data_IF_626545118573
#
_entry.id   IF_626545118573
#
_cell.length_a   1.000
_cell.length_b   1.000
_cell.length_c   1.000
_cell.angle_alpha   90.00
_cell.angle_beta   90.00
_cell.angle_gamma   90.00
#
_symmetry.space_group_name_H-M   'P 1'
#
loop_
_entity.id
_entity.type
_entity.pdbx_description
1 polymer ?
#
# COMPACT_ATOMS: atom_id res chain seq x y z
N UNK A 1 -5.17 67.27 -25.53
CA UNK A 1 -4.59 68.33 -26.31
C UNK A 1 -3.23 68.19 -26.79
N UNK A 2 -2.68 68.07 -28.22
CA UNK A 2 -1.31 68.15 -28.62
C UNK A 2 -1.03 66.07 -28.38
N UNK A 3 -1.44 65.67 -29.31
CA UNK A 3 -1.15 65.72 -31.16
C UNK A 3 0.60 66.02 -30.97
N UNK A 4 1.12 65.33 -32.13
CA UNK A 4 2.20 65.28 -33.28
C UNK A 4 3.06 64.46 -33.51
N UNK A 5 3.57 63.53 -34.56
CA UNK A 5 3.63 63.51 -35.63
C UNK A 5 4.97 62.45 -36.10
N UNK A 6 4.45 61.76 -36.63
CA UNK A 6 5.72 61.15 -37.75
C UNK A 6 6.96 61.19 -37.81
N UNK A 7 7.81 59.96 -38.37
CA UNK A 7 8.95 60.04 -39.31
C UNK A 7 9.17 58.68 -39.82
N UNK A 8 8.92 58.65 -41.04
CA UNK A 8 9.23 57.40 -41.75
C UNK A 8 10.96 57.87 -42.54
N UNK A 9 11.44 56.70 -42.37
CA UNK A 9 12.84 56.79 -43.33
C UNK A 9 13.21 54.99 -43.96
N UNK A 10 12.65 55.12 -45.19
CA UNK A 10 12.85 53.92 -45.69
C UNK A 10 13.96 53.99 -46.27
N UNK A 11 14.93 52.85 -46.74
CA UNK A 11 15.96 52.79 -47.82
C UNK A 11 16.57 51.46 -47.27
N UNK A 12 17.40 50.39 -48.47
CA UNK A 12 16.96 50.20 -49.30
C UNK A 12 18.53 49.11 -49.06
N UNK A 13 17.79 48.21 -50.15
CA UNK A 13 18.18 46.69 -50.41
C UNK A 13 19.76 46.52 -50.56
N UNK A 14 20.02 45.01 -50.07
CA UNK A 14 20.58 44.11 -50.99
C UNK A 14 21.36 42.76 -50.21
N UNK A 15 20.20 42.33 -51.84
CA UNK A 15 20.37 40.48 -52.24
C UNK A 15 21.81 40.32 -51.89
N UNK A 16 22.17 39.31 -51.34
CA UNK A 16 23.34 38.47 -51.27
C UNK A 16 22.85 36.73 -51.27
N UNK A 17 22.59 35.62 -52.23
CA UNK A 17 22.52 35.02 -51.93
C UNK A 17 24.16 34.04 -51.86
N UNK A 18 24.35 33.26 -50.60
CA UNK A 18 25.34 32.45 -50.65
C UNK A 18 24.57 31.42 -50.21
N UNK A 19 24.26 30.13 -51.34
CA UNK A 19 23.82 28.73 -51.26
C UNK A 19 25.49 28.35 -50.58
N UNK A 20 25.03 27.69 -48.99
CA UNK A 20 25.99 26.44 -48.47
C UNK A 20 25.21 25.71 -47.95
N UNK A 21 25.34 24.35 -48.36
CA UNK A 21 24.99 23.13 -48.10
C UNK A 21 25.02 23.05 -46.43
N UNK A 22 24.99 23.14 -45.58
CA UNK A 22 24.66 22.55 -43.94
C UNK A 22 23.58 20.86 -44.07
N UNK A 23 25.04 20.60 -44.43
CA UNK A 23 24.04 19.03 -43.71
C UNK A 23 23.08 19.09 -42.16
N UNK A 24 21.87 19.01 -42.07
CA UNK A 24 21.10 18.72 -41.07
C UNK A 24 21.51 17.28 -40.49
N UNK A 25 22.41 17.86 -39.57
CA UNK A 25 22.86 16.96 -38.77
C UNK A 25 21.38 16.99 -37.50
N UNK A 26 20.87 15.95 -37.86
CA UNK A 26 19.74 15.62 -37.10
C UNK A 26 20.52 14.46 -36.03
N UNK A 27 19.89 16.09 -34.95
CA UNK A 27 20.94 15.52 -33.37
C UNK A 27 19.21 15.00 -32.80
N UNK A 28 19.77 13.64 -33.22
CA UNK A 28 18.59 12.67 -32.25
C UNK A 28 18.84 12.99 -30.86
N UNK A 29 17.54 13.96 -30.17
CA UNK A 29 17.17 13.45 -28.67
C UNK A 29 17.53 12.28 -28.78
N UNK A 30 18.42 11.54 -27.97
CA UNK A 30 18.03 10.27 -27.11
C UNK A 30 17.11 11.07 -26.15
N UNK A 31 15.98 11.14 -25.96
CA UNK A 31 15.16 10.90 -24.61
C UNK A 31 16.10 10.27 -24.20
N UNK A 32 17.05 10.21 -23.22
CA UNK A 32 17.48 8.90 -22.02
C UNK A 32 15.96 9.46 -21.23
N UNK A 33 15.65 7.75 -21.57
CA UNK A 33 14.66 7.82 -20.52
C UNK A 33 14.81 7.73 -18.88
N UNK A 34 14.15 8.11 -18.26
CA UNK A 34 14.05 8.84 -16.61
C UNK A 34 13.96 7.37 -16.05
N UNK A 35 15.24 7.26 -15.51
CA UNK A 35 15.28 5.73 -14.99
C UNK A 35 14.90 6.28 -13.22
N UNK A 36 14.50 7.04 -12.77
CA UNK A 36 14.00 7.06 -11.18
C UNK A 36 12.68 6.51 -11.42
N UNK A 37 12.50 5.83 -10.38
CA UNK A 37 11.04 4.81 -9.83
C UNK A 37 10.42 5.41 -8.60
N UNK A 38 9.46 6.69 -8.31
CA UNK A 38 9.19 6.81 -7.01
C UNK A 38 7.99 5.74 -6.64
N UNK A 39 8.43 5.23 -5.03
CA UNK A 39 7.87 4.37 -4.77
C UNK A 39 7.00 5.04 -3.63
N UNK A 40 6.07 4.86 -3.07
CA UNK A 40 5.00 5.76 -1.78
C UNK A 40 4.81 4.21 -0.97
N UNK A 41 5.65 4.39 0.11
CA UNK A 41 5.56 3.26 0.92
C UNK A 41 5.33 4.29 2.54
N UNK A 42 4.94 3.13 3.73
CA UNK A 42 4.41 3.55 5.07
C UNK A 42 5.47 3.32 6.03
N UNK A 43 5.84 2.14 6.64
CA UNK A 43 6.18 1.64 7.87
C UNK A 43 7.45 0.51 7.42
N UNK A 44 7.99 -0.16 8.29
CA UNK A 44 8.70 -1.54 8.10
C UNK A 44 7.91 -2.35 8.41
N UNK A 45 7.49 -3.69 7.63
CA UNK A 45 9.08 -3.70 6.85
C UNK A 45 8.42 -3.63 5.42
N UNK A 46 7.35 -2.98 4.97
CA UNK A 46 6.98 -2.29 3.38
C UNK A 46 8.46 -1.91 3.12
N UNK A 47 9.00 -0.38 3.98
CA UNK A 47 9.83 0.04 3.36
C UNK A 47 11.40 -0.64 3.40
N UNK A 48 11.37 -1.27 3.99
CA UNK A 48 12.52 -1.96 4.01
C UNK A 48 12.79 -2.72 2.84
N UNK A 49 11.37 -3.52 2.38
CA UNK A 49 11.51 -4.30 1.33
C UNK A 49 11.65 -3.79 -0.10
N UNK A 50 11.33 -2.17 -0.04
CA UNK A 50 11.55 -1.24 -1.11
C UNK A 50 13.24 -0.87 -1.33
N UNK A 51 13.86 -0.69 -0.24
CA UNK A 51 15.30 -0.50 0.15
C UNK A 51 15.89 -1.54 -0.57
N UNK A 52 15.47 -2.93 -0.17
CA UNK A 52 16.10 -3.99 -1.06
C UNK A 52 16.09 -4.12 -2.47
N UNK A 53 15.09 -3.87 -2.75
CA UNK A 53 14.34 -3.38 -4.41
C UNK A 53 15.59 -2.36 -5.07
N UNK A 54 15.77 -1.55 -4.26
CA UNK A 54 16.19 -0.77 -4.95
C UNK A 54 17.96 -0.53 -5.22
N UNK A 55 18.60 -1.51 -4.35
CA UNK A 55 19.73 -2.10 -4.23
C UNK A 55 19.76 -2.43 -5.64
N UNK A 56 18.98 -3.73 -5.56
CA UNK A 56 18.64 -4.62 -6.92
C UNK A 56 18.68 -4.05 -8.19
N UNK A 57 17.47 -2.97 -8.38
CA UNK A 57 17.09 -2.33 -9.66
C UNK A 57 18.20 -0.97 -10.18
N UNK A 58 19.02 -1.00 -9.06
CA UNK A 58 20.42 -0.20 -9.45
C UNK A 58 21.67 -1.01 -10.46
N UNK A 59 21.22 -1.86 -10.73
CA UNK A 59 22.44 -3.10 -11.44
C UNK A 59 21.39 -3.38 -12.19
N UNK A 60 20.74 -3.00 -12.61
CA UNK A 60 19.89 -2.75 -13.60
C UNK A 60 19.89 -1.44 -14.29
N UNK A 61 20.64 -0.19 -13.77
CA UNK A 61 20.52 0.90 -14.17
C UNK A 61 19.28 1.70 -13.49
N UNK A 62 18.33 1.19 -12.85
CA UNK A 62 17.30 1.79 -12.54
C UNK A 62 17.55 2.47 -10.89
N UNK A 63 16.74 4.12 -10.65
CA UNK A 63 17.10 4.32 -9.56
C UNK A 63 15.51 4.22 -8.62
N UNK A 64 15.60 3.15 -7.53
CA UNK A 64 13.94 3.35 -7.19
C UNK A 64 13.98 4.23 -5.95
N UNK A 65 13.51 5.37 -5.48
CA UNK A 65 13.58 6.17 -4.96
C UNK A 65 12.11 5.98 -4.11
N UNK A 66 12.05 5.73 -2.43
CA UNK A 66 11.15 5.95 -1.53
C UNK A 66 10.74 6.62 -1.00
N UNK A 67 8.93 6.88 -1.33
CA UNK A 67 8.82 8.05 -0.58
C UNK A 67 7.82 7.27 0.83
N UNK A 68 8.22 7.88 1.60
CA UNK A 68 7.63 7.78 2.98
C UNK A 68 6.47 8.15 3.64
N UNK A 69 5.18 7.80 4.27
CA UNK A 69 4.67 8.26 4.25
C UNK A 69 3.92 8.10 5.79
N UNK A 70 2.78 8.40 6.19
CA UNK A 70 2.64 8.34 7.68
C UNK A 70 1.10 8.17 7.93
N UNK A 71 0.11 8.23 6.45
CA UNK A 71 -1.11 7.87 6.74
C UNK A 71 -1.32 6.61 6.14
N UNK A 72 -3.02 6.22 5.66
CA UNK A 72 -2.52 4.56 5.64
C UNK A 72 -3.66 5.45 4.04
N UNK A 73 -3.98 6.34 3.51
CA UNK A 73 -4.83 7.14 2.01
C UNK A 73 -2.97 7.87 1.28
N UNK A 74 -2.04 8.24 1.95
CA UNK A 74 -1.49 9.36 1.37
C UNK A 74 -0.46 8.55 0.19
N UNK A 75 -0.07 7.11 0.40
CA UNK A 75 0.66 6.65 -0.54
C UNK A 75 -0.48 6.38 -1.76
N UNK A 76 -1.69 6.10 -1.77
CA UNK A 76 -2.69 5.78 -2.92
C UNK A 76 -3.32 7.37 -3.36
N UNK A 77 -2.81 8.49 -3.16
CA UNK A 77 -3.29 9.53 -3.18
C UNK A 77 -2.05 10.13 -4.32
N UNK A 78 -1.08 10.16 -3.86
CA UNK A 78 0.40 10.18 -4.45
C UNK A 78 0.59 9.41 -5.74
N UNK A 79 -0.10 8.13 -5.81
CA UNK A 79 -0.04 7.39 -6.74
C UNK A 79 -1.25 7.74 -8.31
N UNK A 80 -2.09 8.12 -7.43
CA UNK A 80 -3.41 9.06 -8.27
C UNK A 80 -2.73 9.65 -8.74
N UNK A 81 -2.33 10.93 -7.86
CA UNK A 81 -1.95 12.25 -8.81
C UNK A 81 -0.17 12.42 -9.52
N UNK A 82 0.41 11.09 -9.35
CA UNK A 82 1.35 10.94 -10.69
C UNK A 82 2.66 11.70 -9.58
N UNK A 83 2.41 11.97 -8.53
CA UNK A 83 3.65 12.27 -7.23
C UNK A 83 4.30 11.11 -7.20
N UNK A 84 4.02 9.76 -7.16
CA UNK A 84 4.66 9.00 -7.43
C UNK A 84 4.37 7.85 -8.19
N UNK A 85 4.85 6.97 -8.66
CA UNK A 85 4.93 5.73 -9.84
C UNK A 85 3.83 4.85 -9.42
N UNK A 86 4.25 4.53 -8.18
CA UNK A 86 3.96 3.25 -7.41
C UNK A 86 3.58 3.02 -5.81
N UNK A 87 2.83 2.48 -5.10
CA UNK A 87 3.16 2.18 -4.06
C UNK A 87 3.10 0.78 -3.97
N UNK A 88 3.57 0.58 -2.50
CA UNK A 88 3.98 -0.93 -1.69
C UNK A 88 3.33 -0.62 -0.04
N UNK A 89 2.04 -0.87 -0.14
CA UNK A 89 2.00 -0.23 1.13
C UNK A 89 0.30 -1.16 1.76
N UNK A 90 -0.11 -1.62 0.62
CA UNK A 90 -1.65 -2.08 0.84
C UNK A 90 -1.74 -3.61 0.17
N UNK A 91 -3.04 -3.89 0.16
CA UNK A 91 -3.64 -5.48 -0.29
C UNK A 91 -4.39 -4.58 -1.01
N UNK A 92 -5.04 -5.97 -2.25
CA UNK A 92 -6.21 -5.48 -3.18
C UNK A 92 -7.49 -5.03 -2.36
N UNK A 93 -8.03 -5.50 -1.67
CA UNK A 93 -9.64 -5.18 -1.31
C UNK A 93 -9.29 -3.76 -0.33
N UNK A 94 -8.23 -3.01 -0.27
CA UNK A 94 -8.48 -1.72 0.28
C UNK A 94 -7.78 -0.73 -0.34
N UNK A 95 -7.33 -1.24 -2.34
CA UNK A 95 -6.64 -0.27 -3.23
C UNK A 95 -8.31 -0.38 -3.60
N UNK A 96 -9.15 -1.21 -3.56
CA UNK A 96 -10.42 -1.66 -4.62
C UNK A 96 -11.67 -0.68 -3.83
N UNK A 97 -11.39 -0.68 -2.84
CA UNK A 97 -12.21 0.76 -1.48
C UNK A 97 -11.65 2.19 -2.08
N UNK A 98 -10.48 2.28 -1.88
CA UNK A 98 -9.90 3.70 -2.38
C UNK A 98 -10.59 3.98 -3.79
N UNK A 99 -10.29 3.03 -4.42
CA UNK A 99 -10.90 3.14 -6.16
C UNK A 99 -12.43 3.66 -6.14
N UNK A 100 -13.19 3.01 -5.45
CA UNK A 100 -14.12 3.00 -5.30
C UNK A 100 -14.84 4.52 -4.97
N UNK A 101 -14.20 5.01 -3.65
CA UNK A 101 -14.06 6.21 -3.11
C UNK A 101 -13.88 7.28 -3.25
N UNK A 102 -12.85 7.24 -3.80
CA UNK A 102 -12.09 8.30 -4.68
C UNK A 102 -12.30 8.50 -6.01
N UNK A 103 -12.85 7.61 -6.98
CA UNK A 103 -12.94 7.31 -8.32
C UNK A 103 -11.21 7.18 -9.02
N UNK A 104 -10.82 6.98 -8.48
CA UNK A 104 -9.26 6.55 -8.95
C UNK A 104 -9.52 4.90 -9.65
N UNK A 105 -7.97 4.60 -10.75
CA UNK A 105 -8.27 3.62 -11.00
C UNK A 105 -7.08 2.87 -11.30
N UNK A 106 -6.28 2.54 -9.73
CA UNK A 106 -4.91 1.76 -9.51
C UNK A 106 -5.31 0.69 -9.51
N UNK A 107 -4.06 0.14 -9.92
CA UNK A 107 -4.00 -1.48 -9.94
C UNK A 107 -3.26 -2.13 -9.16
N UNK A 108 -3.35 -3.40 -8.64
CA UNK A 108 -2.69 -4.41 -8.11
C UNK A 108 -1.83 -4.95 -9.56
N UNK A 109 -0.31 -4.98 -9.22
CA UNK A 109 0.39 -5.47 -10.30
C UNK A 109 1.06 -6.43 -9.67
N UNK A 110 2.03 -6.43 -8.36
CA UNK A 110 2.39 -7.61 -8.07
C UNK A 110 2.52 -8.06 -6.72
N UNK A 111 1.64 -9.39 -6.13
CA UNK A 111 1.88 -9.39 -4.56
C UNK A 111 3.11 -9.78 -4.55
N UNK A 112 3.43 -9.06 -2.96
CA UNK A 112 4.96 -9.67 -2.68
C UNK A 112 4.72 -10.69 -1.76
N UNK A 113 4.40 -10.20 -0.44
CA UNK A 113 4.49 -10.77 0.65
C UNK A 113 2.99 -11.11 1.18
N UNK A 114 2.39 -12.68 1.89
CA UNK A 114 1.36 -12.49 3.14
C UNK A 114 1.91 -12.25 4.12
N UNK A 115 1.07 -11.87 5.40
CA UNK A 115 0.83 -11.65 6.85
C UNK A 115 -0.31 -11.81 7.30
N UNK A 116 0.24 -13.20 8.26
CA UNK A 116 -1.27 -13.50 9.60
C UNK A 116 -1.37 -12.52 10.12
N UNK A 117 -2.78 -11.45 10.03
CA UNK A 117 -3.03 -11.39 10.88
C UNK A 117 -3.89 -12.00 12.08
N UNK A 118 -3.82 -11.17 13.96
CA UNK A 118 -4.75 -12.23 14.51
C UNK A 118 -5.41 -11.04 15.59
N UNK A 119 -5.64 -12.14 16.44
CA UNK A 119 -6.27 -10.89 17.76
C UNK A 119 -5.29 -11.57 18.67
N UNK A 120 -5.23 -10.45 19.63
CA UNK A 120 -4.20 -9.79 20.78
C UNK A 120 -4.71 -10.07 21.88
N UNK A 121 -4.19 -10.39 22.60
CA UNK A 121 -4.94 -10.17 24.54
C UNK A 121 -4.14 -9.59 25.10
N UNK A 122 -4.12 -8.74 26.32
CA UNK A 122 -3.43 -8.75 27.38
C UNK A 122 -4.10 -8.87 28.67
N UNK A 123 -4.87 -9.66 28.58
CA UNK A 123 -5.78 -10.06 29.85
C UNK A 123 -6.21 -11.63 29.84
N UNK A 124 -6.05 -12.40 28.52
CA UNK A 124 -6.49 -13.77 28.09
C UNK A 124 -6.25 -14.58 27.26
N UNK A 125 -5.55 -15.86 27.92
CA UNK A 125 -4.78 -16.79 27.19
C UNK A 125 -5.75 -17.70 26.57
N UNK A 126 -6.95 -17.63 26.55
CA UNK A 126 -7.99 -18.18 25.74
C UNK A 126 -9.58 -17.09 25.83
N UNK A 127 -9.92 -17.65 24.89
CA UNK A 127 -11.26 -17.12 24.21
C UNK A 127 -12.19 -17.47 24.63
N UNK A 128 -12.36 -18.64 25.54
CA UNK A 128 -13.20 -18.98 26.58
C UNK A 128 -13.43 -18.07 28.04
N UNK A 129 -12.16 -17.66 28.19
CA UNK A 129 -11.85 -16.72 29.72
C UNK A 129 -12.93 -15.08 29.34
N UNK A 130 -12.94 -14.98 27.74
CA UNK A 130 -13.40 -13.44 27.96
C UNK A 130 -14.50 -13.38 28.30
N UNK A 131 -14.66 -12.55 29.20
CA UNK A 131 -16.27 -12.01 29.63
C UNK A 131 -17.18 -11.84 28.40
N UNK A 132 -18.43 -11.99 28.78
CA UNK A 132 -19.15 -11.60 27.79
C UNK A 132 -19.87 -9.41 27.86
N UNK A 133 -19.46 -9.30 26.84
CA UNK A 133 -20.08 -7.76 26.88
C UNK A 133 -18.80 -7.08 26.92
N UNK A 134 -17.20 -7.46 26.27
CA UNK A 134 -16.62 -6.92 26.69
C UNK A 134 -16.27 -6.24 25.02
N UNK A 135 -15.34 -5.14 25.31
CA UNK A 135 -15.13 -4.41 24.41
C UNK A 135 -13.97 -5.48 23.09
N UNK A 136 -13.75 -5.22 21.88
CA UNK A 136 -13.06 -6.03 21.19
C UNK A 136 -12.81 -5.28 20.06
N UNK A 137 -11.38 -4.54 19.78
CA UNK A 137 -10.86 -3.60 18.76
C UNK A 137 -10.48 -4.08 17.18
N UNK A 138 -11.66 -3.37 16.70
CA UNK A 138 -11.25 -3.57 15.02
C UNK A 138 -11.22 -2.50 14.18
N UNK A 139 -10.62 -2.83 13.06
CA UNK A 139 -10.24 -1.46 11.96
C UNK A 139 -11.59 -0.78 11.92
N UNK A 140 -11.20 0.17 11.70
CA UNK A 140 -12.22 1.36 10.90
C UNK A 140 -13.05 1.09 9.14
N UNK A 141 -11.81 0.88 8.59
CA UNK A 141 -11.94 0.29 7.18
C UNK A 141 -12.45 -1.07 7.16
N UNK A 142 -13.26 -0.42 5.90
CA UNK A 142 -14.53 -1.67 5.79
C UNK A 142 -13.29 -2.98 4.55
N UNK A 143 -12.09 -2.92 4.64
CA UNK A 143 -11.69 -4.10 4.00
C UNK A 143 -11.32 -5.03 5.13
N UNK A 144 -10.35 -4.10 6.37
CA UNK A 144 -9.57 -4.94 7.20
C UNK A 144 -10.72 -5.34 8.45
N UNK A 145 -12.23 -4.30 8.39
CA UNK A 145 -12.85 -4.95 9.28
C UNK A 145 -13.29 -6.25 9.04
N UNK A 146 -13.99 -6.34 7.56
CA UNK A 146 -14.58 -7.50 7.02
C UNK A 146 -13.61 -8.75 7.54
N UNK A 147 -12.13 -8.81 7.15
CA UNK A 147 -11.08 -9.99 7.81
C UNK A 147 -11.35 -9.99 8.83
N UNK A 148 -11.49 -9.14 9.74
CA UNK A 148 -11.18 -9.85 11.46
C UNK A 148 -12.21 -10.00 11.49
N UNK A 149 -13.57 -9.50 11.22
CA UNK A 149 -14.59 -10.01 11.72
C UNK A 149 -15.02 -11.70 11.04
N UNK A 150 -14.57 -11.95 9.99
CA UNK A 150 -14.23 -13.27 8.98
C UNK A 150 -13.49 -14.11 10.26
N UNK A 151 -12.52 -13.80 10.65
CA UNK A 151 -12.04 -14.43 11.40
C UNK A 151 -12.49 -14.96 12.65
N UNK A 152 -13.05 -13.96 13.45
CA UNK A 152 -13.93 -14.26 14.41
C UNK A 152 -15.59 -15.74 14.26
N UNK A 153 -15.53 -15.42 13.13
CA UNK A 153 -16.90 -16.25 12.43
C UNK A 153 -15.83 -17.86 12.21
N UNK A 154 -14.77 -17.68 11.82
CA UNK A 154 -14.20 -19.18 11.96
C UNK A 154 -13.49 -19.90 13.27
N UNK A 155 -13.53 -19.22 14.04
CA UNK A 155 -13.58 -19.59 15.36
C UNK A 155 -15.13 -19.79 16.33
N UNK A 156 -16.07 -19.49 15.47
CA UNK A 156 -17.57 -19.69 16.30
C UNK A 156 -17.91 -18.43 16.92
N UNK A 157 -16.88 -17.60 17.40
CA UNK A 157 -17.37 -16.22 17.83
C UNK A 157 -18.16 -15.65 17.86
N UNK A 158 -19.11 -15.29 16.67
CA UNK A 158 -19.90 -14.51 15.90
C UNK A 158 -20.05 -15.20 14.47
N UNK A 159 -21.27 -15.03 13.73
CA UNK A 159 -22.03 -15.48 12.76
C UNK A 159 -22.10 -14.44 11.94
N UNK A 160 -22.05 -14.51 10.55
CA UNK A 160 -21.96 -13.63 9.71
C UNK A 160 -23.27 -14.21 8.48
N UNK A 161 -23.79 -12.84 8.55
CA UNK A 161 -24.97 -13.70 7.23
C UNK A 161 -24.39 -14.22 6.31
N UNK A 162 -24.97 -15.15 5.65
CA UNK A 162 -24.68 -15.73 4.18
C UNK A 162 -24.48 -15.17 3.49
N UNK A 163 -23.13 -15.19 2.56
CA UNK A 163 -21.94 -14.95 1.43
C UNK A 163 -21.25 -13.79 1.43
N UNK A 164 -21.34 -13.34 3.16
CA UNK A 164 -20.40 -11.88 3.13
C UNK A 164 -18.88 -12.03 3.67
N UNK A 165 -18.62 -13.34 3.98
CA UNK A 165 -17.16 -13.28 4.71
C UNK A 165 -16.31 -12.46 4.61
N UNK A 166 -14.97 -12.17 3.56
CA UNK A 166 -14.64 -10.95 4.44
C UNK A 166 -14.89 -9.38 3.83
N UNK A 167 -16.23 -9.61 3.29
CA UNK A 167 -16.74 -8.15 2.61
C UNK A 167 -17.57 -7.47 3.64
N UNK A 168 -17.81 -8.27 4.80
CA UNK A 168 -18.81 -7.72 5.61
C UNK A 168 -18.20 -6.74 6.75
N UNK A 169 -19.54 -6.56 7.48
CA UNK A 169 -19.34 -5.31 8.41
C UNK A 169 -20.10 -5.75 9.91
N UNK A 170 -20.04 -4.96 10.80
CA UNK A 170 -20.67 -5.78 12.35
C UNK A 170 -22.17 -5.36 11.99
N UNK A 171 -22.68 -4.60 10.89
CA UNK A 171 -24.56 -4.55 10.82
C UNK A 171 -24.68 -5.82 10.07
N UNK A 172 -23.59 -6.86 9.48
CA UNK A 172 -23.97 -8.24 8.91
C UNK A 172 -23.62 -9.41 10.08
N UNK A 173 -23.44 -9.11 11.28
CA UNK A 173 -23.62 -10.12 12.31
C UNK A 173 -24.60 -10.12 12.33
N UNK A 174 -25.20 -11.61 12.48
CA UNK A 174 -26.36 -12.20 12.63
C UNK A 174 -26.14 -13.22 13.96
N UNK A 175 -25.48 -13.48 15.04
CA UNK A 175 -24.76 -13.84 15.97
C UNK A 175 -23.47 -13.63 16.73
N UNK A 176 -24.11 -12.84 18.09
CA UNK A 176 -22.65 -12.89 18.87
C UNK A 176 -23.31 -13.49 20.27
N UNK A 177 -22.58 -14.65 20.66
CA UNK A 177 -22.91 -15.30 21.57
C UNK A 177 -22.17 -14.61 22.74
N UNK A 178 -21.23 -14.18 22.58
CA UNK A 178 -20.49 -13.26 23.99
C UNK A 178 -20.79 -11.80 24.15
N UNK A 179 -21.73 -11.23 23.14
CA UNK A 179 -22.22 -10.00 23.01
C UNK A 179 -20.79 -8.85 23.22
N UNK A 180 -19.89 -9.30 22.35
CA UNK A 180 -18.89 -8.15 22.18
C UNK A 180 -19.07 -6.85 21.43
N UNK A 181 -18.45 -5.73 21.90
CA UNK A 181 -19.07 -4.69 22.01
C UNK A 181 -17.89 -4.13 20.86
N UNK A 182 -17.86 -4.22 20.01
CA UNK A 182 -17.15 -3.60 18.44
C UNK A 182 -16.76 -2.45 18.31
N UNK A 183 -15.40 -1.89 18.95
CA UNK A 183 -15.04 -0.73 18.82
C UNK A 183 -13.95 -0.57 17.78
N UNK A 184 -14.39 0.61 16.97
CA UNK A 184 -14.07 0.48 15.38
C UNK A 184 -13.04 1.44 15.68
N UNK A 185 -11.16 1.03 15.39
CA UNK A 185 -9.97 2.10 15.83
C UNK A 185 -8.99 2.34 14.44
N UNK A 186 -8.85 3.59 14.22
CA UNK A 186 -7.78 3.73 13.34
C UNK A 186 -6.42 2.42 12.91
N UNK A 187 -6.39 1.60 12.02
CA UNK A 187 -5.50 0.86 11.53
C UNK A 187 -4.30 1.12 12.32
N UNK A 188 -3.57 2.20 12.27
CA UNK A 188 -1.99 2.59 12.39
C UNK A 188 -2.16 2.78 14.46
N UNK A 189 -3.74 3.22 14.58
CA UNK A 189 -3.83 3.11 16.27
C UNK A 189 -4.24 1.83 16.92
N UNK A 190 -4.50 0.83 16.38
CA UNK A 190 -5.06 -0.31 16.81
C UNK A 190 -3.94 -1.24 18.01
N UNK A 191 -2.58 -0.31 17.30
CA UNK A 191 -2.06 -1.41 18.50
C UNK A 191 -1.92 -0.59 19.81
N UNK A 192 -2.38 0.40 20.05
CA UNK A 192 -2.47 1.44 21.35
C UNK A 192 -3.53 1.21 21.76
N UNK A 193 -5.08 0.58 21.51
CA UNK A 193 -5.93 0.22 21.95
C UNK A 193 -5.71 -1.41 22.76
N UNK A 194 -4.32 -2.14 22.51
CA UNK A 194 -4.38 -2.81 23.23
C UNK A 194 -3.89 -2.89 24.76
N UNK A 195 -3.70 -1.54 25.35
CA UNK A 195 -3.65 -1.07 26.94
C UNK A 195 -4.85 -0.85 27.17
N UNK A 196 -5.63 -0.54 25.95
CA UNK A 196 -6.89 0.41 27.01
C UNK A 196 -7.89 -0.48 27.88
N UNK A 197 -8.38 0.44 29.01
CA UNK A 197 -8.87 -0.51 30.07
C UNK A 197 -10.51 -1.08 28.92
N UNK A 198 -10.56 -2.52 29.55
CA UNK A 198 -11.66 -2.87 29.05
C UNK A 198 -11.89 -3.44 27.42
N UNK A 199 -10.95 -3.39 27.24
CA UNK A 199 -10.47 -3.37 25.60
C UNK A 199 -10.21 -5.83 26.16
N UNK A 200 -10.58 -5.99 25.56
CA UNK A 200 -9.83 -7.55 25.88
C UNK A 200 -9.84 -8.11 24.36
N UNK A 201 -9.75 -8.14 23.43
CA UNK A 201 -8.79 -8.78 22.33
C UNK A 201 -8.71 -7.05 21.20
N UNK A 202 -7.73 -7.12 20.60
CA UNK A 202 -7.21 -6.10 19.16
C UNK A 202 -6.73 -6.81 18.02
N UNK A 203 -7.63 -6.71 17.28
CA UNK A 203 -7.13 -6.97 16.10
C UNK A 203 -5.63 -6.35 15.00
N UNK A 204 -5.24 -7.54 15.42
CA UNK A 204 -3.73 -6.52 14.26
C UNK A 204 -2.58 -7.45 13.78
N UNK A 205 -2.06 -6.60 12.81
CA UNK A 205 -0.98 -7.12 11.39
C UNK A 205 0.03 -7.36 12.45
N UNK A 206 1.19 -8.10 11.83
CA UNK A 206 2.25 -8.04 12.82
C UNK A 206 3.19 -7.17 12.50
N UNK A 207 2.95 -6.44 10.96
CA UNK A 207 3.81 -5.13 11.16
C UNK A 207 3.22 -4.04 12.54
N UNK A 208 1.86 -3.79 12.49
CA UNK A 208 1.48 -2.79 13.94
C UNK A 208 2.07 -3.13 15.13
N UNK A 209 1.74 -4.63 15.83
CA UNK A 209 1.79 -4.92 16.95
C UNK A 209 3.37 -5.18 17.29
N UNK A 210 4.03 -5.55 16.18
CA UNK A 210 5.31 -5.78 16.33
C UNK A 210 5.93 -3.88 16.89
N UNK A 211 5.18 -3.12 16.93
CA UNK A 211 5.66 -1.65 17.85
C UNK A 211 5.44 -1.62 19.41
N UNK A 212 4.48 -2.92 19.66
CA UNK A 212 4.12 -2.78 21.22
C UNK A 212 5.47 -4.14 21.30
N UNK A 213 6.06 -4.85 20.92
CA UNK A 213 7.20 -5.66 21.62
C UNK A 213 5.98 -7.50 20.96
N UNK A 214 5.35 -7.51 20.23
CA UNK A 214 3.97 -8.78 20.20
C UNK A 214 4.46 -8.86 18.76
N UNK A 215 4.28 -10.47 18.52
CA UNK A 215 4.09 -11.32 17.08
C UNK A 215 3.17 -12.02 16.81
N UNK A 216 2.96 -12.83 16.04
CA UNK A 216 2.17 -13.91 15.45
C UNK A 216 1.83 -14.75 16.81
N UNK A 217 2.71 -15.32 17.06
CA UNK A 217 2.99 -16.19 18.06
C UNK A 217 2.21 -16.09 20.04
N UNK A 218 1.71 -14.79 19.39
CA UNK A 218 1.47 -14.17 20.72
C UNK A 218 0.10 -13.80 20.82
N UNK A 219 -0.68 -14.33 19.51
CA UNK A 219 -2.09 -13.67 19.25
C UNK A 219 -2.53 -15.12 20.37
N UNK A 220 -3.92 -14.79 20.30
CA UNK A 220 -5.00 -15.27 21.00
C UNK A 220 -5.69 -16.54 19.92
N UNK A 221 -6.05 -15.34 18.99
CA UNK A 221 -6.64 -15.91 17.63
C UNK A 221 -5.76 -15.62 16.56
N UNK A 222 -5.26 -16.68 15.72
CA UNK A 222 -4.39 -16.50 14.14
C UNK A 222 -5.06 -16.90 13.39
N UNK A 223 -5.55 -15.95 11.96
CA UNK A 223 -5.98 -16.46 10.99
C UNK A 223 -5.67 -17.79 10.76
N UNK A 224 -6.37 -18.63 10.30
CA UNK A 224 -6.12 -19.74 10.75
C UNK A 224 -6.00 -20.63 8.86
N UNK A 225 -6.23 -19.85 7.89
CA UNK A 225 -5.97 -19.77 6.70
C UNK A 225 -5.59 -18.40 5.65
N UNK A 226 -4.59 -18.09 5.03
CA UNK A 226 -3.94 -17.05 4.76
C UNK A 226 -5.35 -17.19 3.64
N UNK A 227 -5.45 -15.82 2.87
CA UNK A 227 -6.36 -15.30 2.25
C UNK A 227 -5.68 -14.07 1.04
N UNK A 228 -5.12 -15.08 -0.13
CA UNK A 228 -3.73 -14.41 -0.48
C UNK A 228 -4.43 -13.00 -1.65
N UNK A 229 -6.21 -13.03 -1.17
CA UNK A 229 -6.48 -11.12 -1.36
C UNK A 229 -5.45 -10.18 -0.91
N UNK A 230 -5.53 -10.61 0.28
CA UNK A 230 -4.65 -9.77 1.37
C UNK A 230 -3.16 -9.60 1.13
N UNK A 231 -2.65 -10.24 0.32
CA UNK A 231 -1.46 -9.92 0.10
C UNK A 231 -0.93 -8.34 -0.43
N UNK A 232 0.54 -7.92 0.29
CA UNK A 232 0.68 -6.99 0.32
C UNK A 232 1.29 -6.93 -1.07
N UNK A 233 0.94 -5.44 -1.89
CA UNK A 233 1.59 -5.94 -3.88
C UNK A 233 1.90 -4.69 -3.93
N UNK A 234 2.59 -4.58 -4.89
CA UNK A 234 2.67 -3.58 -5.66
C UNK A 234 2.06 -3.02 -6.12
N UNK A 235 1.40 -1.03 -5.85
CA UNK A 235 0.22 -1.07 -6.81
C UNK A 235 0.85 0.27 -7.62
N UNK A 236 -0.29 0.21 -8.74
CA UNK A 236 0.52 1.19 -10.10
C UNK A 236 -0.98 2.07 -10.22
N UNK A 237 -0.65 2.80 -11.51
CA UNK A 237 -2.13 3.44 -12.03
C UNK A 237 -2.18 2.63 -13.58
N UNK A 238 -3.58 2.20 -13.71
CA UNK A 238 -3.80 1.81 -15.16
C UNK A 238 -2.87 2.08 -16.44
N UNK A 239 -2.64 3.81 -16.36
CA UNK A 239 -2.16 4.23 -17.23
C UNK A 239 -0.51 3.64 -17.37
N UNK A 240 0.07 3.59 -16.64
CA UNK A 240 1.45 3.45 -16.20
C UNK A 240 1.90 1.85 -15.72
N UNK A 241 1.06 0.86 -15.87
CA UNK A 241 1.44 -0.62 -15.45
C UNK A 241 2.42 -1.46 -16.15
N UNK A 242 2.08 -1.02 -17.26
CA UNK A 242 2.76 -1.57 -18.61
C UNK A 242 4.20 -0.83 -18.82
N UNK A 243 4.48 0.55 -18.01
CA UNK A 243 5.39 0.87 -18.50
C UNK A 243 7.24 0.24 -18.12
N UNK A 244 8.08 0.85 -18.67
CA UNK A 244 9.54 -0.11 -18.48
C UNK A 244 9.79 0.39 -17.17
N UNK A 245 9.00 1.59 -16.11
CA UNK A 245 9.26 1.78 -14.57
C UNK A 245 8.40 0.81 -13.95
N UNK A 246 7.34 0.24 -13.91
CA UNK A 246 6.58 -0.61 -13.33
C UNK A 246 7.16 -2.36 -13.63
N UNK A 247 7.23 -2.46 -14.77
CA UNK A 247 8.29 -3.75 -15.34
C UNK A 247 9.78 -4.03 -14.60
N UNK A 248 10.28 -2.97 -14.24
CA UNK A 248 11.61 -2.82 -13.61
C UNK A 248 11.30 -2.58 -11.74
N UNK A 249 10.48 -2.07 -11.55
CA UNK A 249 9.81 -1.96 -10.42
C UNK A 249 9.64 -3.81 -9.81
N UNK A 250 8.69 -4.21 -10.59
CA UNK A 250 8.14 -5.64 -10.55
C UNK A 250 9.81 -6.54 -10.02
N UNK A 251 10.11 -6.67 -11.44
CA UNK A 251 11.65 -7.41 -11.42
C UNK A 251 12.40 -7.35 -9.95
N UNK A 252 12.67 -6.22 -9.52
CA UNK A 252 13.38 -5.51 -8.46
C UNK A 252 12.58 -6.44 -7.04
N UNK A 253 11.23 -6.50 -7.19
CA UNK A 253 10.26 -6.49 -5.64
C UNK A 253 10.37 -7.72 -5.70
N UNK A 254 10.60 -8.76 -7.02
CA UNK A 254 10.68 -10.33 -7.15
C UNK A 254 11.92 -10.82 -7.44
N UNK A 255 13.06 -10.21 -6.49
CA UNK A 255 14.28 -10.98 -6.35
C UNK A 255 14.47 -12.27 -6.05
N UNK A 256 15.54 -12.39 -5.86
CA UNK A 256 15.69 -13.52 -4.93
C UNK A 256 16.58 -12.87 -3.46
N UNK A 257 17.01 -11.35 -3.31
CA UNK A 257 17.70 -11.01 -2.47
C UNK A 257 16.31 -10.11 -1.74
N UNK A 258 15.18 -10.06 -2.56
CA UNK A 258 13.90 -9.95 -1.59
C UNK A 258 13.37 -10.75 -1.27
N UNK A 259 12.90 -12.12 -1.57
CA UNK A 259 12.78 -13.13 -1.16
C UNK A 259 13.25 -13.60 0.29
N UNK A 260 14.83 -13.66 0.04
CA UNK A 260 15.92 -14.03 1.35
C UNK A 260 15.89 -12.95 2.20
N UNK A 261 15.49 -11.76 2.33
CA UNK A 261 15.39 -10.40 3.29
C UNK A 261 14.17 -10.86 4.09
N UNK A 262 12.91 -11.40 3.32
CA UNK A 262 11.84 -11.69 3.88
C UNK A 262 11.88 -13.28 4.43
N UNK A 263 12.44 -13.98 4.24
CA UNK A 263 12.70 -15.62 4.75
C UNK A 263 13.42 -15.34 5.91
N UNK A 264 14.57 -14.71 5.94
CA UNK A 264 15.82 -14.37 7.08
C UNK A 264 15.01 -13.65 7.91
N UNK A 265 15.12 -12.42 7.73
CA UNK A 265 14.46 -11.31 8.94
C UNK A 265 13.30 -11.31 9.08
N UNK A 266 12.39 -11.95 8.53
CA UNK A 266 10.68 -11.57 9.03
C UNK A 266 10.10 -13.14 8.74
N UNK A 267 10.76 -14.57 8.97
CA UNK A 267 10.14 -15.88 8.50
C UNK A 267 8.89 -16.17 10.03
N UNK A 268 9.00 -15.34 10.61
CA UNK A 268 8.47 -15.50 12.08
C UNK A 268 6.90 -14.47 11.59
N UNK A 269 7.03 -13.79 10.94
CA UNK A 269 5.87 -12.76 10.57
C UNK A 269 5.55 -12.69 9.03
N UNK A 270 6.17 -12.87 7.98
CA UNK A 270 5.74 -12.93 6.49
C UNK A 270 6.19 -13.78 5.87
N UNK A 271 5.50 -14.52 4.56
CA UNK A 271 5.30 -15.17 3.88
C UNK A 271 5.45 -14.61 2.34
N UNK A 272 6.21 -14.65 1.48
CA UNK A 272 6.30 -14.44 0.36
C UNK A 272 5.57 -15.20 -0.24
N UNK A 273 5.21 -14.63 -1.51
CA UNK A 273 3.77 -14.31 -2.58
C UNK A 273 4.42 -14.49 -3.96
N UNK A 274 5.38 -14.59 -4.41
CA UNK A 274 5.89 -14.97 -5.55
C UNK A 274 7.38 -15.82 -5.71
#
# INVERSE_FOLDING_TARGET
>A
MKKIVLGFVTLGMAVSLAACGSKSSSTSSSDSEDKVIKVASQTTPMTDVVKVAAEVAKKDGWDIQLIQVNDNVAYNDMVASKEADASFAEHKPFMEKYNSEKGSNLVAIQPIYDAKVGFYSKDYQSVDDIPSGTKVAIPSDASNEGRALAILADYGLITLKDGVSTDGTVKDITENPKNFDFLSVDLLNLAEAYSEPNVSMVYNYPTYIAKIGLKPSDALLLEKTIDTRFSIQVVAREDNQDSAKIKALKKAMTSDEVKEFLEKDHSDTLIPSF
#
